data_IF_461605233556
#
_entry.id   IF_461605233556
#
_cell.length_a   1.000
_cell.length_b   1.000
_cell.length_c   1.000
_cell.angle_alpha   90.00
_cell.angle_beta   90.00
_cell.angle_gamma   90.00
#
_symmetry.space_group_name_H-M   'P 1'
#
loop_
_entity.id
_entity.type
_entity.pdbx_description
1 polymer ?
#
# COMPACT_ATOMS: atom_id res chain seq x y z
N UNK A 1 2.90 -26.69 17.20
CA UNK A 1 2.78 -26.18 15.82
C UNK A 1 3.64 -25.07 15.36
N UNK A 2 4.08 -25.76 13.79
CA UNK A 2 5.08 -24.98 13.55
C UNK A 2 4.91 -23.65 12.30
N UNK A 3 4.33 -22.77 12.62
CA UNK A 3 4.23 -21.19 12.01
C UNK A 3 4.74 -21.58 10.34
N UNK A 4 5.95 -22.32 9.84
CA UNK A 4 6.25 -22.27 8.48
C UNK A 4 5.32 -23.45 7.86
N UNK A 5 5.03 -24.78 8.52
CA UNK A 5 4.55 -25.77 7.91
C UNK A 5 2.98 -25.37 7.91
N UNK A 6 2.25 -23.55 8.72
CA UNK A 6 1.35 -23.83 8.27
C UNK A 6 1.03 -22.76 7.13
N UNK A 7 2.35 -22.39 6.28
CA UNK A 7 2.33 -21.27 5.36
C UNK A 7 2.85 -20.16 5.60
N UNK A 8 3.01 -19.69 6.67
CA UNK A 8 3.65 -18.13 7.50
C UNK A 8 5.21 -18.82 7.87
N UNK A 9 5.93 -17.76 6.67
CA UNK A 9 7.35 -17.45 7.25
C UNK A 9 7.56 -16.05 7.50
N UNK A 10 7.70 -16.09 8.99
CA UNK A 10 8.11 -14.98 9.75
C UNK A 10 9.34 -14.45 9.14
N UNK A 11 10.65 -15.18 9.33
CA UNK A 11 11.53 -14.22 8.48
C UNK A 11 11.86 -14.08 7.18
N UNK A 12 10.79 -14.39 6.10
CA UNK A 12 10.10 -13.52 4.65
C UNK A 12 9.93 -12.43 4.94
N UNK A 13 8.73 -12.48 5.84
CA UNK A 13 8.00 -11.15 6.56
C UNK A 13 8.88 -10.53 6.59
N UNK A 14 9.90 -10.16 7.74
CA UNK A 14 11.07 -9.61 8.28
C UNK A 14 11.52 -8.83 7.15
N UNK A 15 12.05 -9.70 5.88
CA UNK A 15 13.09 -9.35 4.95
C UNK A 15 12.08 -8.70 3.72
N UNK A 16 10.47 -8.84 3.57
CA UNK A 16 9.52 -8.23 3.15
C UNK A 16 9.66 -6.40 3.47
N UNK A 17 9.76 -6.71 5.14
CA UNK A 17 9.62 -5.06 5.56
C UNK A 17 10.83 -4.69 5.27
N UNK A 18 11.76 -5.15 5.40
CA UNK A 18 13.26 -4.12 5.29
C UNK A 18 13.35 -3.81 4.00
N UNK A 19 13.40 -4.58 3.01
CA UNK A 19 13.32 -3.83 1.80
C UNK A 19 11.97 -3.29 1.11
N UNK A 20 10.88 -2.91 1.86
CA UNK A 20 10.03 -1.67 1.15
C UNK A 20 10.86 -0.83 2.15
N UNK A 21 11.24 -0.79 3.41
CA UNK A 21 11.00 0.50 3.96
C UNK A 21 11.67 2.00 3.12
N UNK A 22 12.63 1.86 2.19
CA UNK A 22 13.45 2.81 1.30
C UNK A 22 12.01 2.99 0.62
N UNK A 23 11.48 2.69 -0.22
CA UNK A 23 10.04 2.82 -0.56
C UNK A 23 9.00 3.61 -0.40
N UNK A 24 8.66 3.08 0.88
CA UNK A 24 7.72 3.42 1.67
C UNK A 24 8.07 4.79 2.29
N UNK A 25 9.11 5.06 3.05
CA UNK A 25 10.22 6.11 3.26
C UNK A 25 9.82 7.30 2.44
N UNK A 26 9.92 7.45 1.16
CA UNK A 26 9.49 8.08 -0.26
C UNK A 26 8.08 8.87 0.19
N UNK A 27 7.28 8.17 0.38
CA UNK A 27 5.64 8.70 0.32
C UNK A 27 5.68 9.54 1.89
N UNK A 28 6.04 9.54 2.55
CA UNK A 28 5.86 10.37 3.94
C UNK A 28 5.68 11.40 4.17
N UNK A 29 4.54 11.68 4.30
CA UNK A 29 3.96 13.43 4.80
C UNK A 29 3.76 13.32 5.61
N UNK A 30 4.44 15.14 6.35
CA UNK A 30 4.31 15.42 7.92
C UNK A 30 2.81 14.61 8.49
N UNK A 31 2.04 14.78 8.03
CA UNK A 31 0.42 14.50 8.27
C UNK A 31 0.51 13.10 8.98
N UNK A 32 1.61 11.93 8.30
CA UNK A 32 1.61 10.50 8.34
C UNK A 32 2.35 10.21 10.19
N UNK A 33 1.27 9.84 10.90
CA UNK A 33 2.04 9.67 12.41
C UNK A 33 2.20 8.13 12.77
N UNK A 34 3.90 7.90 12.99
CA UNK A 34 4.35 6.64 12.79
C UNK A 34 5.28 5.90 11.75
N UNK A 35 5.27 4.61 11.73
CA UNK A 35 6.04 4.12 10.50
C UNK A 35 6.26 3.44 10.46
N UNK A 36 6.80 2.16 9.60
CA UNK A 36 6.57 1.25 8.89
C UNK A 36 6.84 -0.18 10.25
N UNK A 37 5.88 -1.26 10.48
CA UNK A 37 6.01 -2.16 11.38
C UNK A 37 5.28 -1.85 12.58
N UNK A 38 4.48 -0.90 12.89
CA UNK A 38 3.60 -0.29 13.59
C UNK A 38 2.23 -1.70 13.58
N UNK A 39 1.04 -1.35 14.88
CA UNK A 39 -0.05 -1.99 14.27
C UNK A 39 -1.39 -1.53 13.38
N UNK A 40 -0.66 -0.05 13.20
CA UNK A 40 -1.65 0.43 12.95
C UNK A 40 -1.26 2.04 12.05
N UNK A 41 -1.99 2.68 10.93
CA UNK A 41 -1.85 3.67 10.37
C UNK A 41 -2.29 5.08 10.87
N UNK A 42 -1.96 5.54 11.19
CA UNK A 42 -2.95 6.76 12.22
C UNK A 42 -2.25 8.28 10.91
N UNK A 43 -3.00 8.81 10.73
CA UNK A 43 -3.25 10.64 10.04
C UNK A 43 -3.76 11.41 10.81
N UNK A 44 -2.83 12.70 11.33
CA UNK A 44 -3.08 13.65 11.47
C UNK A 44 -4.05 14.69 10.77
N UNK A 45 -5.17 14.72 11.72
CA UNK A 45 -6.37 15.99 10.58
C UNK A 45 -6.05 16.92 11.07
N UNK A 46 -5.17 17.54 12.24
CA UNK A 46 -5.12 19.11 12.02
C UNK A 46 -5.55 20.05 11.36
N UNK A 47 -4.74 19.61 9.82
CA UNK A 47 -5.04 20.52 8.26
C UNK A 47 -6.68 20.80 8.23
N UNK A 48 -7.35 20.33 8.70
CA UNK A 48 -8.87 20.27 8.35
C UNK A 48 -9.78 20.49 9.49
N UNK A 49 -9.39 21.12 10.80
CA UNK A 49 -10.03 21.13 12.20
C UNK A 49 -11.12 21.94 11.58
N UNK A 50 -10.84 23.14 11.13
CA UNK A 50 -12.05 24.40 10.29
C UNK A 50 -12.75 24.36 9.90
N UNK A 51 -12.72 22.62 9.24
CA UNK A 51 -13.88 22.52 8.15
C UNK A 51 -15.61 22.49 9.37
N UNK A 52 -16.51 22.91 8.66
CA UNK A 52 -17.77 22.59 8.82
C UNK A 52 -18.05 21.10 9.69
N UNK A 53 -17.89 20.57 8.27
CA UNK A 53 -18.63 19.27 8.38
C UNK A 53 -17.42 18.16 7.51
N UNK A 54 -16.41 17.91 8.25
CA UNK A 54 -15.56 16.83 7.40
C UNK A 54 -15.72 15.77 7.04
N UNK A 55 -15.85 15.49 6.02
CA UNK A 55 -16.11 14.09 5.96
C UNK A 55 -14.92 13.40 5.01
N UNK A 56 -14.68 12.07 5.62
CA UNK A 56 -13.79 11.03 4.67
C UNK A 56 -14.24 10.25 3.98
N UNK A 57 -13.55 10.37 3.03
CA UNK A 57 -14.38 9.17 1.40
C UNK A 57 -12.77 7.95 1.59
N UNK A 58 -13.29 6.81 1.34
CA UNK A 58 -11.98 5.91 1.22
C UNK A 58 -12.91 5.33 -0.29
N UNK A 59 -11.46 4.52 -0.92
CA UNK A 59 -11.62 3.68 -1.95
C UNK A 59 -10.78 2.73 -1.88
N UNK A 60 -10.74 1.36 -1.98
CA UNK A 60 -10.64 0.31 -2.26
C UNK A 60 -10.30 -0.47 -3.65
N UNK A 61 -9.45 -1.28 -4.05
CA UNK A 61 -9.56 -1.95 -5.29
C UNK A 61 -7.98 -3.09 -5.02
N UNK A 62 -8.14 -4.51 -5.45
CA UNK A 62 -7.37 -5.11 -5.60
C UNK A 62 -6.13 -5.23 -7.04
N UNK A 63 -6.71 -4.69 -8.17
CA UNK A 63 -6.41 -4.34 -9.36
C UNK A 63 -7.38 -5.44 -10.70
N UNK A 64 -7.79 -7.02 -9.92
CA UNK A 64 -8.39 -7.66 -10.49
C UNK A 64 -7.36 -9.05 -11.46
N UNK A 65 -8.12 -8.97 -12.48
CA UNK A 65 -7.35 -9.91 -13.33
C UNK A 65 -5.44 -9.47 -14.10
N UNK A 66 -5.58 -8.29 -13.87
CA UNK A 66 -4.48 -7.79 -13.99
C UNK A 66 -3.18 -8.30 -13.43
N UNK A 67 -3.22 -8.78 -12.44
CA UNK A 67 -2.03 -9.82 -11.35
C UNK A 67 -1.75 -10.58 -12.56
N UNK A 68 -2.51 -11.56 -13.11
CA UNK A 68 -2.17 -12.62 -13.79
C UNK A 68 -1.53 -12.16 -15.01
N UNK A 69 -1.47 -10.66 -15.34
CA UNK A 69 -0.43 -10.58 -16.58
C UNK A 69 0.99 -10.24 -15.61
N UNK A 70 0.98 -9.38 -14.48
CA UNK A 70 2.05 -9.72 -13.71
C UNK A 70 3.15 -11.20 -13.25
N UNK A 71 1.98 -11.96 -12.96
CA UNK A 71 2.54 -13.19 -12.93
C UNK A 71 3.27 -13.77 -14.07
N UNK A 72 2.42 -13.60 -15.21
CA UNK A 72 2.87 -14.12 -16.58
C UNK A 72 3.90 -13.49 -17.12
N UNK A 73 4.57 -12.07 -16.90
CA UNK A 73 5.22 -11.83 -17.01
C UNK A 73 6.13 -11.46 -15.81
N UNK A 74 6.33 -12.30 -15.13
CA UNK A 74 7.13 -11.62 -14.01
C UNK A 74 7.48 -10.23 -13.71
N UNK A 75 6.79 -9.77 -13.66
CA UNK A 75 6.81 -7.86 -13.69
C UNK A 75 6.03 -7.76 -12.41
N UNK A 76 6.48 -7.10 -10.80
CA UNK A 76 5.72 -7.13 -10.48
C UNK A 76 5.54 -5.28 -9.73
N UNK A 77 6.53 -4.63 -10.63
CA UNK A 77 6.69 -3.29 -10.53
C UNK A 77 5.78 -2.57 -10.36
N UNK A 78 4.97 -2.47 -11.82
CA UNK A 78 3.94 -1.55 -12.17
C UNK A 78 2.52 -2.01 -11.86
N UNK A 79 2.46 -3.19 -11.31
CA UNK A 79 0.73 -3.07 -10.78
C UNK A 79 0.20 -2.58 -9.55
N UNK A 80 1.45 -2.04 -8.85
CA UNK A 80 1.10 -1.47 -7.60
C UNK A 80 1.01 0.16 -7.99
N UNK A 81 1.43 0.76 -9.19
CA UNK A 81 0.78 2.04 -9.78
C UNK A 81 -1.13 2.05 -9.57
N UNK A 82 -0.91 0.58 -10.68
CA UNK A 82 -2.54 0.61 -11.36
C UNK A 82 -3.48 0.24 -10.02
N UNK A 83 -2.95 0.00 -8.57
CA UNK A 83 -3.82 -0.35 -7.49
C UNK A 83 -3.58 0.84 -6.77
N UNK A 84 -3.00 1.94 -6.63
CA UNK A 84 -3.06 2.74 -6.05
C UNK A 84 -3.96 4.04 -7.07
N UNK A 85 -4.11 3.96 -8.92
CA UNK A 85 -4.81 4.81 -9.39
C UNK A 85 -6.19 4.60 -9.32
N UNK A 86 -6.65 2.80 -9.10
CA UNK A 86 -7.71 2.72 -9.28
C UNK A 86 -8.48 3.25 -7.68
N UNK A 87 -7.84 3.13 -6.99
CA UNK A 87 -8.63 3.45 -5.55
C UNK A 87 -8.73 5.24 -5.75
N UNK A 88 -7.53 6.00 -6.20
CA UNK A 88 -7.15 7.50 -6.18
C UNK A 88 -8.50 8.01 -7.56
N UNK A 89 -8.89 7.13 -8.56
CA UNK A 89 -9.88 7.41 -9.44
C UNK A 89 -11.26 7.32 -9.02
N UNK A 90 -11.59 6.60 -7.57
CA UNK A 90 -13.14 7.10 -7.37
C UNK A 90 -12.84 7.53 -6.31
N UNK A 91 -11.93 7.88 -5.07
CA UNK A 91 -11.75 9.04 -4.72
C UNK A 91 -11.98 10.62 -5.50
N UNK A 92 -11.39 10.57 -6.66
CA UNK A 92 -11.41 11.92 -7.26
C UNK A 92 -12.86 12.58 -7.96
N UNK A 93 -13.19 11.22 -8.44
CA UNK A 93 -14.73 10.70 -8.74
C UNK A 93 -15.94 11.33 -7.73
N UNK A 94 -15.48 11.11 -6.46
CA UNK A 94 -16.58 11.47 -5.60
C UNK A 94 -16.10 12.94 -4.65
N UNK A 95 -15.45 13.57 -5.36
CA UNK A 95 -14.80 15.01 -5.05
C UNK A 95 -14.09 14.95 -3.87
N UNK A 96 -13.27 14.06 -3.73
CA UNK A 96 -12.15 13.78 -2.49
C UNK A 96 -10.64 14.29 -3.30
N UNK A 97 -10.01 14.16 -2.31
CA UNK A 97 -8.72 14.32 -2.34
C UNK A 97 -7.72 13.43 -1.45
N UNK A 98 -6.64 12.95 -1.78
CA UNK A 98 -6.08 11.64 -1.62
C UNK A 98 -5.01 11.76 -0.75
N UNK A 99 -5.81 11.28 0.70
CA UNK A 99 -4.22 11.88 2.21
C UNK A 99 -3.61 10.82 2.16
N UNK A 100 -3.83 9.56 1.94
CA UNK A 100 -3.04 8.16 2.61
C UNK A 100 -3.37 7.17 2.32
N UNK A 101 -2.33 6.45 1.91
CA UNK A 101 -3.34 4.76 1.23
C UNK A 101 -2.78 3.79 2.64
N UNK A 102 -3.68 2.97 2.51
CA UNK A 102 -3.35 1.50 3.46
C UNK A 102 -3.15 0.30 2.12
N UNK A 103 -2.36 -0.52 2.32
CA UNK A 103 -1.70 -1.25 1.16
C UNK A 103 -1.90 -2.68 2.52
N UNK A 104 -2.97 -3.68 1.91
CA UNK A 104 -2.58 -5.24 2.23
C UNK A 104 -2.60 -6.65 1.22
N UNK A 105 -1.52 -6.78 1.43
CA UNK A 105 -0.68 -7.88 0.22
C UNK A 105 -1.20 -9.11 1.11
N UNK A 106 -2.43 -9.95 0.41
CA UNK A 106 -2.36 -11.23 0.54
C UNK A 106 -1.99 -11.96 -0.23
N UNK A 107 -0.76 -13.32 -0.04
CA UNK A 107 -0.39 -13.94 -0.72
C UNK A 107 -0.22 -15.26 0.02
N UNK A 108 -0.80 -16.43 -0.91
CA UNK A 108 0.02 -17.62 -0.69
C UNK A 108 1.04 -18.16 -0.12
N UNK A 109 2.25 -17.71 -0.55
CA UNK A 109 4.05 -17.67 -0.55
C UNK A 109 4.32 -15.89 -0.08
N UNK A 110 4.93 -15.89 0.66
CA UNK A 110 5.57 -14.72 0.94
C UNK A 110 7.09 -15.19 0.02
N UNK A 111 7.25 -14.01 -0.98
CA UNK A 111 8.64 -13.74 -1.87
C UNK A 111 8.73 -12.41 -1.80
N UNK A 112 9.89 -12.20 -0.68
CA UNK A 112 10.27 -10.72 -0.29
C UNK A 112 10.87 -9.94 -1.36
N UNK A 113 11.30 -10.16 -2.31
CA UNK A 113 11.65 -9.64 -3.36
C UNK A 113 10.35 -9.37 -4.48
N UNK A 114 9.47 -9.97 -4.57
CA UNK A 114 8.12 -9.84 -5.26
C UNK A 114 7.19 -8.85 -4.71
N UNK A 115 7.21 -9.15 -3.03
CA UNK A 115 6.22 -8.01 -2.48
C UNK A 115 7.34 -6.79 -2.49
N UNK A 116 8.35 -6.69 -2.22
CA UNK A 116 8.81 -5.12 -2.42
C UNK A 116 9.02 -4.41 -4.32
N UNK A 117 8.93 -5.11 -4.79
CA UNK A 117 8.44 -4.69 -6.15
C UNK A 117 7.07 -4.01 -6.07
N UNK A 118 5.89 -5.06 -5.68
CA UNK A 118 4.90 -4.07 -5.05
C UNK A 118 4.42 -3.01 -4.86
N UNK A 119 5.17 -3.34 -3.43
CA UNK A 119 5.19 -1.99 -2.45
C UNK A 119 5.92 -0.91 -3.21
N UNK A 120 6.88 -0.75 -4.15
CA UNK A 120 7.44 0.23 -4.84
C UNK A 120 6.82 0.36 -5.86
N UNK A 121 6.10 -0.47 -6.40
CA UNK A 121 4.55 0.56 -7.54
C UNK A 121 3.56 1.20 -6.77
N UNK A 122 3.01 0.50 -5.64
CA UNK A 122 2.26 1.79 -4.62
C UNK A 122 3.21 2.74 -4.47
N UNK A 123 4.01 2.61 -4.09
CA UNK A 123 4.59 3.75 -3.59
C UNK A 123 4.99 4.80 -4.59
N UNK A 124 5.09 4.33 -6.23
CA UNK A 124 5.45 5.13 -6.84
C UNK A 124 4.29 5.70 -7.99
N UNK A 125 3.32 5.15 -7.44
CA UNK A 125 1.63 5.48 -7.53
C UNK A 125 1.01 6.95 -6.61
N UNK A 126 1.34 6.60 -4.83
CA UNK A 126 0.61 7.58 -3.89
C UNK A 126 2.20 8.90 -4.42
N UNK A 127 3.33 8.53 -5.19
CA UNK A 127 4.02 9.57 -5.28
C UNK A 127 3.20 10.65 -6.40
N UNK A 128 2.66 9.72 -7.46
CA UNK A 128 2.09 10.89 -8.50
C UNK A 128 0.30 11.65 -8.22
N UNK A 129 -0.22 10.66 -6.99
CA UNK A 129 -1.14 11.35 -7.04
C UNK A 129 -1.32 12.83 -5.90
#
# INVERSE_FOLDING_TARGET
MDYKKAGVDIEAGYKSVELMKEHVAKTMRPEVLGGLGGFSGAFSMDKFKDMEKPTLVSGTDGVGTKLKLAFTMDKHDTVGIDCVAMCVNDIACAGGEPLFFLDYIACGKNEPEKIAQIVKGVADGCLQS
#
